data_IF_115184040433
#
_entry.id   IF_115184040433
#
_cell.length_a   1.000
_cell.length_b   1.000
_cell.length_c   1.000
_cell.angle_alpha   90.00
_cell.angle_beta   90.00
_cell.angle_gamma   90.00
#
_symmetry.space_group_name_H-M   'P 1'
#
loop_
_entity.id
_entity.type
_entity.pdbx_description
1 polymer ?
#
# COMPACT_ATOMS: atom_id res chain seq x y z
N UNK A 1 19.92 -15.32 17.23
CA UNK A 1 19.53 -14.32 16.96
C UNK A 1 18.13 -14.33 16.45
N UNK A 2 16.83 -13.53 16.93
CA UNK A 2 15.82 -14.12 16.80
C UNK A 2 15.65 -14.03 14.82
N UNK A 3 14.64 -15.15 14.76
CA UNK A 3 14.25 -14.63 13.40
C UNK A 3 13.19 -13.74 13.12
N UNK A 4 14.14 -13.00 11.75
CA UNK A 4 12.58 -11.93 11.53
C UNK A 4 11.67 -12.39 11.33
N UNK A 5 10.42 -11.87 11.51
CA UNK A 5 9.41 -12.35 10.77
C UNK A 5 9.28 -12.04 9.52
N UNK A 6 8.92 -12.46 8.58
CA UNK A 6 8.41 -12.09 7.17
C UNK A 6 7.73 -11.12 7.17
N UNK A 7 8.24 -10.24 6.07
CA UNK A 7 7.34 -9.08 5.93
C UNK A 7 5.85 -9.12 5.35
N UNK A 8 5.28 -10.02 4.41
CA UNK A 8 4.41 -10.57 4.32
C UNK A 8 3.70 -10.66 5.57
N UNK A 9 4.35 -11.66 6.35
CA UNK A 9 3.01 -12.04 7.37
C UNK A 9 3.24 -10.57 8.59
N UNK A 10 3.65 -9.61 8.51
CA UNK A 10 3.52 -8.77 9.13
C UNK A 10 2.30 -7.86 8.22
N UNK A 11 2.50 -8.10 7.37
CA UNK A 11 1.57 -7.57 6.34
C UNK A 11 0.07 -8.29 6.61
N UNK A 12 0.24 -9.68 6.64
CA UNK A 12 -0.99 -10.18 6.89
C UNK A 12 -1.35 -10.07 8.07
N UNK A 13 -0.78 -9.67 8.64
CA UNK A 13 -1.53 -9.95 10.57
C UNK A 13 -2.07 -8.69 10.40
N UNK A 14 -1.66 -7.33 9.61
CA UNK A 14 -2.23 -6.06 9.80
C UNK A 14 -3.47 -6.08 9.02
N UNK A 15 -3.69 -6.63 7.85
CA UNK A 15 -5.02 -7.01 7.43
C UNK A 15 -5.72 -7.71 7.78
N UNK A 16 -5.73 -8.58 8.76
CA UNK A 16 -6.21 -9.36 9.53
C UNK A 16 -7.31 -8.63 10.88
N UNK A 17 -6.09 -8.22 11.44
CA UNK A 17 -6.82 -7.32 12.36
C UNK A 17 -7.50 -6.07 12.36
N UNK A 18 -7.35 -5.62 10.79
CA UNK A 18 -8.44 -4.64 10.20
C UNK A 18 -9.42 -5.32 9.36
N UNK A 19 -9.56 -6.44 9.38
CA UNK A 19 -10.83 -6.61 8.88
C UNK A 19 -10.60 -6.92 6.94
N UNK A 20 -9.55 -6.44 6.67
CA UNK A 20 -9.25 -6.36 4.92
C UNK A 20 -8.69 -7.62 4.36
N UNK A 21 -8.53 -8.71 4.77
CA UNK A 21 -8.23 -9.64 4.89
C UNK A 21 -8.99 -10.63 5.76
N UNK A 22 -10.15 -11.27 5.48
CA UNK A 22 -11.45 -12.34 6.24
C UNK A 22 -10.62 -13.47 5.44
N UNK A 23 -10.61 -15.00 6.33
CA UNK A 23 -10.42 -16.29 5.50
C UNK A 23 -9.61 -16.49 3.90
N UNK A 24 -8.47 -15.16 4.26
CA UNK A 24 -8.07 -15.25 2.84
C UNK A 24 -8.40 -14.77 1.79
N UNK A 25 -9.23 -13.94 2.10
CA UNK A 25 -10.24 -12.89 1.14
C UNK A 25 -9.96 -11.74 1.35
N UNK A 26 -9.58 -10.97 0.73
CA UNK A 26 -9.20 -9.34 0.58
C UNK A 26 -10.19 -8.37 -0.31
N UNK A 27 -10.61 -7.62 1.11
CA UNK A 27 -12.00 -6.81 0.68
C UNK A 27 -11.90 -5.65 0.84
N UNK A 28 -11.41 -5.16 -0.80
CA UNK A 28 -10.66 -3.75 -0.70
C UNK A 28 -11.97 -2.65 -0.26
N UNK A 29 -13.43 -2.21 -0.35
CA UNK A 29 -14.10 -1.25 0.45
C UNK A 29 -13.62 -1.46 1.74
N UNK A 30 -13.70 -2.42 2.85
CA UNK A 30 -13.40 -2.55 3.74
C UNK A 30 -11.62 -1.84 4.11
N UNK A 31 -11.11 -2.31 3.11
CA UNK A 31 -9.13 -1.23 2.98
C UNK A 31 -9.57 0.12 2.84
N UNK A 32 -10.33 0.41 1.83
CA UNK A 32 -10.92 1.89 1.54
C UNK A 32 -11.73 2.76 2.89
N UNK A 33 -12.32 1.79 3.99
CA UNK A 33 -13.20 2.36 4.82
C UNK A 33 -12.41 2.51 6.10
N UNK A 34 -11.11 1.51 6.38
CA UNK A 34 -9.95 1.57 7.54
C UNK A 34 -9.44 2.84 7.34
N UNK A 35 -9.03 2.64 6.29
CA UNK A 35 -8.11 3.67 5.42
C UNK A 35 -8.28 5.38 5.64
N UNK A 36 -9.10 5.28 5.13
CA UNK A 36 -10.11 6.53 4.86
C UNK A 36 -10.63 7.19 6.50
N UNK A 37 -11.25 6.04 7.22
CA UNK A 37 -11.04 6.44 8.79
C UNK A 37 -10.00 7.05 9.70
N UNK A 38 -9.19 7.17 8.95
CA UNK A 38 -7.71 7.78 9.47
C UNK A 38 -7.70 8.70 9.08
N UNK A 39 -8.10 9.70 7.91
CA UNK A 39 -7.76 11.01 7.35
C UNK A 39 -8.36 12.29 8.04
N UNK A 40 -8.26 13.12 8.72
CA UNK A 40 -9.12 14.38 9.38
C UNK A 40 -10.28 14.74 8.56
N UNK A 41 -11.04 14.72 9.64
CA UNK A 41 -12.09 15.45 8.92
C UNK A 41 -11.89 16.54 8.29
N UNK A 42 -12.83 17.16 7.30
CA UNK A 42 -13.01 17.68 6.30
C UNK A 42 -11.35 17.96 5.38
N UNK A 43 -10.69 17.15 5.15
CA UNK A 43 -9.82 17.15 4.25
C UNK A 43 -9.78 15.94 3.06
N UNK A 44 -10.90 16.31 2.30
CA UNK A 44 -11.71 15.94 1.02
C UNK A 44 -10.09 15.38 0.43
N UNK A 45 -9.12 15.96 -0.20
CA UNK A 45 -8.16 15.64 -1.23
C UNK A 45 -7.62 13.93 -0.44
N UNK A 46 -7.00 14.26 0.88
CA UNK A 46 -6.73 12.78 1.67
C UNK A 46 -7.73 11.91 0.79
N UNK A 47 -8.79 11.82 1.62
CA UNK A 47 -9.84 10.83 1.30
C UNK A 47 -9.70 10.26 -0.07
N UNK A 48 -9.67 11.32 -1.12
CA UNK A 48 -9.38 10.75 -2.50
C UNK A 48 -8.31 10.02 -2.58
N UNK A 49 -7.58 10.77 -2.39
CA UNK A 49 -6.18 10.25 -2.92
C UNK A 49 -5.94 9.08 -1.84
N UNK A 50 -6.05 8.63 -0.92
CA UNK A 50 -6.29 7.27 -0.04
C UNK A 50 -7.33 6.11 -1.19
N UNK A 51 -8.45 6.74 -1.18
CA UNK A 51 -9.02 6.07 -1.78
C UNK A 51 -8.69 5.72 -3.47
N UNK A 52 -7.99 6.35 -3.97
CA UNK A 52 -7.51 6.09 -5.67
C UNK A 52 -6.35 4.89 -5.40
N UNK A 53 -5.38 5.71 -4.42
CA UNK A 53 -4.25 4.38 -3.84
C UNK A 53 -4.85 3.20 -3.76
N UNK A 54 -5.80 3.03 -2.66
CA UNK A 54 -5.97 1.33 -2.24
C UNK A 54 -6.51 0.70 -3.42
N UNK A 55 -7.22 1.44 -3.91
CA UNK A 55 -8.14 0.76 -5.57
C UNK A 55 -7.39 0.53 -6.46
N UNK A 56 -6.14 1.38 -6.34
CA UNK A 56 -4.95 1.22 -7.81
C UNK A 56 -4.31 -0.23 -7.36
N UNK A 57 -3.70 0.24 -6.08
CA UNK A 57 -2.83 -1.11 -5.76
C UNK A 57 -3.41 -2.57 -5.36
N UNK A 58 -4.77 -2.48 -5.38
CA UNK A 58 -6.12 -3.79 -4.74
C UNK A 58 -5.56 -4.20 -6.47
N UNK A 59 -5.83 -3.62 -7.16
CA UNK A 59 -5.62 -4.17 -8.55
C UNK A 59 -4.42 -4.49 -8.66
N UNK A 60 -3.47 -3.68 -8.88
CA UNK A 60 -1.86 -4.59 -9.29
C UNK A 60 -1.54 -5.56 -8.68
N UNK A 61 -1.68 -5.65 -7.04
CA UNK A 61 -0.83 -6.45 -6.22
C UNK A 61 -1.77 -7.56 -5.63
N UNK A 62 -3.32 -7.32 -5.96
CA UNK A 62 -4.16 -8.42 -5.39
C UNK A 62 -4.76 -9.08 -6.36
N UNK A 63 -5.60 -8.34 -7.72
CA UNK A 63 -5.88 -8.78 -8.84
C UNK A 63 -4.91 -9.52 -9.46
N UNK A 64 -4.36 -8.81 -10.26
CA UNK A 64 -3.64 -8.86 -10.94
C UNK A 64 -1.91 -9.81 -11.03
N UNK A 65 -1.66 -9.89 -9.50
CA UNK A 65 -0.54 -10.60 -9.27
C UNK A 65 -0.89 -12.06 -8.35
N UNK A 66 -0.51 -12.67 -9.42
CA UNK A 66 0.23 -14.28 -8.70
C UNK A 66 -0.61 -15.25 -7.79
N UNK A 67 -1.68 -14.93 -7.29
CA UNK A 67 -2.61 -15.06 -6.09
C UNK A 67 -2.55 -17.16 -6.63
N UNK A 68 -3.20 -16.82 -8.32
CA UNK A 68 -3.09 -18.22 -9.11
C UNK A 68 -2.09 -18.54 -9.32
N UNK A 69 -0.92 -18.26 -9.38
CA UNK A 69 0.30 -18.98 -10.31
C UNK A 69 1.04 -19.44 -9.36
N UNK A 70 1.48 -18.92 -7.70
CA UNK A 70 1.88 -19.59 -7.11
C UNK A 70 1.74 -20.24 -6.34
N UNK A 71 0.41 -20.65 -6.21
CA UNK A 71 -0.48 -21.84 -5.65
C UNK A 71 -0.74 -22.77 -6.18
N UNK A 72 -0.59 -22.75 -7.75
CA UNK A 72 -0.69 -23.68 -8.62
C UNK A 72 0.98 -24.19 -9.21
N UNK A 73 1.86 -23.72 -9.05
CA UNK A 73 3.56 -24.32 -9.23
C UNK A 73 4.06 -25.20 -7.91
N UNK A 74 3.40 -25.40 -6.87
CA UNK A 74 3.64 -25.92 -5.73
C UNK A 74 4.72 -25.49 -4.71
N UNK A 75 5.51 -24.35 -5.59
CA UNK A 75 7.10 -23.80 -4.88
C UNK A 75 6.66 -22.69 -3.60
N UNK A 76 6.46 -23.62 -2.31
CA UNK A 76 6.22 -22.92 -1.31
C UNK A 76 4.74 -22.91 -0.26
N UNK A 77 4.89 -23.33 0.39
CA UNK A 77 3.24 -22.43 1.02
C UNK A 77 4.30 -21.80 1.44
N UNK A 78 3.12 -20.14 1.36
CA UNK A 78 3.98 -19.25 1.79
C UNK A 78 3.54 -18.99 3.22
N UNK A 79 4.46 -18.90 4.33
CA UNK A 79 3.69 -19.27 6.00
C UNK A 79 2.53 -18.16 5.86
N UNK A 80 3.09 -16.99 5.01
CA UNK A 80 1.91 -15.85 4.71
C UNK A 80 1.33 -14.97 3.69
N UNK A 81 0.26 -14.47 3.21
CA UNK A 81 -0.13 -14.01 1.88
C UNK A 81 1.13 -12.86 1.37
N UNK A 82 1.72 -13.00 0.28
CA UNK A 82 2.93 -11.89 -0.42
C UNK A 82 1.83 -10.75 -0.44
N UNK A 83 0.63 -10.85 -1.22
CA UNK A 83 0.19 -9.89 -1.44
C UNK A 83 -0.36 -8.62 -0.36
N UNK A 84 -0.57 -9.02 0.97
CA UNK A 84 -0.23 -8.38 1.90
C UNK A 84 -0.10 -7.13 2.42
N UNK A 85 1.63 -7.72 2.57
CA UNK A 85 2.34 -6.63 2.43
C UNK A 85 2.64 -5.75 1.44
N UNK A 86 2.59 -6.33 -0.33
CA UNK A 86 2.74 -5.52 -1.75
C UNK A 86 1.52 -4.52 -1.75
N UNK A 87 0.23 -4.87 -0.63
CA UNK A 87 -0.95 -3.99 -0.92
C UNK A 87 -0.96 -2.45 -0.32
N UNK A 88 -0.38 -3.08 0.96
CA UNK A 88 0.29 -1.78 2.28
C UNK A 88 1.31 -1.21 1.94
N UNK A 89 2.57 -1.54 1.30
CA UNK A 89 3.43 -0.89 0.74
C UNK A 89 3.05 0.00 -0.44
N UNK A 90 2.33 -0.39 -1.68
CA UNK A 90 1.81 0.50 -2.89
C UNK A 90 1.03 1.28 -2.29
N UNK A 91 0.06 1.04 -1.11
CA UNK A 91 -0.94 2.03 -1.03
C UNK A 91 -0.20 3.63 -0.21
N UNK A 92 0.44 3.03 0.80
CA UNK A 92 1.68 4.07 1.34
C UNK A 92 1.89 4.75 0.39
N UNK A 93 3.10 4.45 -0.35
CA UNK A 93 3.62 4.75 -1.38
C UNK A 93 2.98 6.46 -2.52
N UNK A 94 1.66 5.46 -3.01
CA UNK A 94 0.83 6.26 -3.59
C UNK A 94 0.52 7.60 -2.73
N UNK A 95 0.00 7.24 -1.46
CA UNK A 95 -0.69 8.13 -0.55
C UNK A 95 0.39 9.18 -0.41
N UNK A 96 1.85 8.38 0.09
CA UNK A 96 2.74 9.54 0.40
C UNK A 96 2.91 10.49 -0.66
N UNK A 97 3.44 10.11 -2.11
CA UNK A 97 4.00 10.85 -3.24
C UNK A 97 2.83 11.79 -3.78
N UNK A 98 1.05 11.38 -3.70
CA UNK A 98 -0.30 12.01 -3.28
C UNK A 98 0.04 12.94 -2.42
N UNK A 99 0.56 13.41 -1.31
CA UNK A 99 0.55 14.05 -0.52
C UNK A 99 0.00 15.90 -1.16
N UNK A 100 -0.93 15.99 -0.51
CA UNK A 100 -1.55 17.16 -0.85
C UNK A 100 -0.52 18.46 -0.52
N UNK A 101 -0.51 19.48 -1.18
CA UNK A 101 0.76 20.75 -1.04
C UNK A 101 0.83 21.31 -0.04
N UNK A 102 -0.56 21.80 1.08
CA UNK A 102 -0.75 22.09 1.63
C UNK A 102 -0.19 21.26 3.43
N UNK A 103 -0.02 19.85 3.13
CA UNK A 103 0.56 19.19 4.24
C UNK A 103 2.27 18.62 3.68
N UNK A 104 2.83 20.02 2.86
CA UNK A 104 3.84 19.43 3.04
C UNK A 104 4.64 21.01 3.73
N UNK A 105 5.47 20.81 4.26
CA UNK A 105 6.40 21.07 4.88
C UNK A 105 7.32 22.17 4.14
N UNK A 106 6.78 23.22 3.21
CA UNK A 106 7.66 23.45 1.99
C UNK A 106 8.53 24.05 2.39
N UNK A 107 7.96 24.74 4.00
CA UNK A 107 9.34 26.11 4.62
C UNK A 107 10.95 25.25 5.20
N UNK A 108 10.24 23.99 4.74
CA UNK A 108 11.76 22.62 4.90
C UNK A 108 12.31 22.48 4.24
N UNK A 109 13.73 23.13 3.66
CA UNK A 109 14.24 22.70 2.58
C UNK A 109 14.60 21.42 2.32
N UNK A 110 14.81 20.19 3.30
CA UNK A 110 15.14 19.11 3.48
C UNK A 110 13.71 18.32 2.64
N UNK A 111 12.64 18.82 3.40
CA UNK A 111 11.33 18.72 2.58
C UNK A 111 10.85 18.98 1.51
N UNK A 112 11.22 20.03 1.06
CA UNK A 112 11.62 20.42 -0.64
C UNK A 112 12.10 19.80 -1.63
N UNK A 113 13.17 19.56 -1.18
CA UNK A 113 14.03 18.30 -2.05
C UNK A 113 13.99 17.07 -2.11
N UNK A 114 12.95 16.28 -0.97
CA UNK A 114 12.55 14.99 -1.30
C UNK A 114 10.93 15.04 -2.33
N UNK A 115 10.00 16.36 -1.99
CA UNK A 115 9.25 16.02 -2.75
C UNK A 115 9.42 16.19 -4.48
N UNK A 116 10.72 17.15 -4.52
CA UNK A 116 11.22 17.71 -6.02
C UNK A 116 11.72 16.23 -6.41
N UNK A 117 12.49 15.58 -5.76
CA UNK A 117 12.95 14.39 -5.99
C UNK A 117 11.63 13.16 -6.59
N UNK A 118 10.69 13.21 -5.57
CA UNK A 118 9.25 12.17 -5.21
C UNK A 118 8.97 12.68 -7.28
N UNK A 119 8.66 13.90 -7.41
CA UNK A 119 8.11 14.40 -8.06
C UNK A 119 9.04 13.94 -10.08
N UNK A 120 9.81 14.46 -10.13
CA UNK A 120 11.19 14.32 -10.90
C UNK A 120 11.26 12.99 -11.31
N UNK A 121 11.77 12.08 -10.38
CA UNK A 121 12.65 11.07 -10.16
C UNK A 121 11.41 9.71 -11.03
N UNK A 122 11.16 9.83 -12.25
CA UNK A 122 10.17 8.78 -12.60
C UNK A 122 10.56 7.06 -12.65
N UNK A 123 11.33 7.01 -12.23
CA UNK A 123 12.01 5.63 -11.61
C UNK A 123 11.90 5.35 -10.29
N UNK A 124 11.87 6.51 -9.25
CA UNK A 124 11.43 6.08 -8.07
C UNK A 124 9.92 6.01 -7.68
N UNK A 125 9.91 4.29 -7.28
CA UNK A 125 8.23 3.72 -7.40
C UNK A 125 7.87 3.43 -8.56
N UNK A 126 8.90 3.16 -9.88
CA UNK A 126 8.27 2.87 -10.72
C UNK A 126 8.24 1.19 -11.28
N UNK A 127 8.95 0.38 -10.29
CA UNK A 127 8.61 -0.40 -9.70
C UNK A 127 7.03 -0.96 -8.69
N UNK A 128 6.38 -0.33 -8.46
CA UNK A 128 5.25 -0.30 -7.99
C UNK A 128 3.96 0.23 -8.93
N UNK A 129 4.47 1.09 -9.99
CA UNK A 129 3.75 1.34 -11.04
C UNK A 129 3.23 0.53 -12.52
N UNK A 130 4.77 -0.10 -12.49
CA UNK A 130 4.94 -0.73 -14.47
C UNK A 130 4.64 -1.85 -13.83
N UNK A 131 3.58 -2.98 -12.87
CA UNK A 131 2.92 -4.08 -12.00
C UNK A 131 1.71 -3.88 -12.76
#
# INVERSE_FOLDING_TARGET
>A
MPRLIPDECIGECVLNETRILVNHRFHVEQAIKVLSARVPNGTLTWMHAVEVAARKCYILQVVDTFYLQQVAENSISPECIPSSYRFLVCTFSIAYRDCPDAYWDIGNELCREFVVALNNCLYLFKHMWEI
#
